data_IF_610907740306
#
_entry.id   IF_610907740306
#
_cell.length_a   1.000
_cell.length_b   1.000
_cell.length_c   1.000
_cell.angle_alpha   90.00
_cell.angle_beta   90.00
_cell.angle_gamma   90.00
#
_symmetry.space_group_name_H-M   'P 1'
#
loop_
_entity.id
_entity.type
_entity.pdbx_description
1 polymer ?
#
# COMPACT_ATOMS: atom_id res chain seq x y z
N UNK A 1 -7.05 5.08 -12.51
CA UNK A 1 -7.46 4.44 -11.17
C UNK A 1 -6.15 4.67 -9.71
N UNK A 2 -6.28 5.18 -9.11
CA UNK A 2 -7.03 6.02 -8.26
C UNK A 2 -6.49 6.59 -7.19
N UNK A 3 -6.49 7.78 -6.29
CA UNK A 3 -5.97 8.39 -5.29
C UNK A 3 -6.68 8.10 -3.97
N UNK A 4 -6.92 6.65 -3.50
CA UNK A 4 -7.44 6.24 -2.10
C UNK A 4 -6.02 6.37 -1.54
N UNK A 5 -5.98 7.43 -0.74
CA UNK A 5 -5.74 7.47 0.36
C UNK A 5 -6.24 6.62 1.46
N UNK A 6 -5.43 5.85 2.19
CA UNK A 6 -5.36 4.91 3.39
C UNK A 6 -6.53 5.69 4.32
N UNK A 7 -7.51 4.57 4.58
CA UNK A 7 -8.25 5.69 5.56
C UNK A 7 -7.64 5.51 7.09
N UNK A 8 -8.25 6.39 7.70
CA UNK A 8 -7.54 7.09 8.56
C UNK A 8 -8.42 6.24 10.23
N UNK A 9 -7.12 6.61 10.92
CA UNK A 9 -7.93 5.27 12.43
C UNK A 9 -9.49 5.21 12.53
N UNK A 10 -9.44 6.71 13.10
CA UNK A 10 -10.45 7.31 13.40
C UNK A 10 -11.83 6.77 12.06
N UNK A 11 -11.73 6.75 10.89
CA UNK A 11 -12.61 6.23 9.77
C UNK A 11 -12.42 5.17 10.17
N UNK A 12 -11.37 3.96 10.15
CA UNK A 12 -11.76 2.91 10.82
C UNK A 12 -12.33 2.24 11.82
N UNK A 13 -12.47 2.58 12.88
CA UNK A 13 -13.40 2.50 14.53
C UNK A 13 -14.16 3.00 13.76
N UNK A 14 -14.75 4.09 13.08
CA UNK A 14 -16.25 4.15 12.88
C UNK A 14 -16.62 3.21 12.28
N UNK A 15 -15.97 2.84 11.02
CA UNK A 15 -16.93 1.92 10.21
C UNK A 15 -16.87 0.61 10.95
N UNK A 16 -15.68 0.07 11.70
CA UNK A 16 -15.43 -1.43 12.71
C UNK A 16 -17.26 -1.33 13.95
N UNK A 17 -17.42 -0.10 14.38
CA UNK A 17 -18.97 -0.10 15.29
C UNK A 17 -19.71 0.05 14.74
N UNK A 18 -20.09 0.73 13.63
CA UNK A 18 -21.20 0.54 12.85
C UNK A 18 -21.25 -0.61 12.20
N UNK A 19 -20.70 -1.49 11.59
CA UNK A 19 -20.77 -2.52 10.84
C UNK A 19 -21.21 -3.82 11.96
N UNK A 20 -20.63 -3.37 13.15
CA UNK A 20 -21.09 -4.72 15.15
C UNK A 20 -22.55 -4.13 14.76
N UNK A 21 -22.85 -3.36 14.65
CA UNK A 21 -24.73 -2.86 15.05
C UNK A 21 -25.50 -3.42 13.65
N UNK A 22 -24.75 -3.55 12.67
CA UNK A 22 -25.62 -4.22 11.75
C UNK A 22 -26.07 -3.11 10.72
N UNK A 23 -25.58 -1.64 11.03
CA UNK A 23 -26.00 -0.45 9.77
C UNK A 23 -25.76 -0.97 8.50
N UNK A 24 -26.60 -0.22 7.05
CA UNK A 24 -25.81 -0.51 6.01
C UNK A 24 -25.39 -0.03 6.10
N UNK A 25 -24.19 -0.29 5.07
CA UNK A 25 -22.59 0.18 4.37
C UNK A 25 -22.85 1.90 3.42
N UNK A 26 -24.03 2.41 2.81
CA UNK A 26 -24.45 3.39 2.46
C UNK A 26 -24.21 4.08 3.79
N UNK A 27 -24.73 3.98 4.70
CA UNK A 27 -25.15 4.93 6.14
C UNK A 27 -23.88 5.15 6.70
N UNK A 28 -22.91 3.68 6.82
CA UNK A 28 -21.54 4.17 7.34
C UNK A 28 -20.84 4.86 6.78
N UNK A 29 -20.83 4.91 5.13
CA UNK A 29 -20.47 5.58 4.10
C UNK A 29 -20.07 7.03 4.56
N UNK A 30 -21.76 7.56 5.30
CA UNK A 30 -21.71 9.53 4.92
C UNK A 30 -21.37 9.07 6.33
N UNK A 31 -21.44 8.70 7.52
CA UNK A 31 -20.84 9.03 9.01
C UNK A 31 -19.25 8.88 9.12
N UNK A 32 -18.79 8.22 8.41
CA UNK A 32 -17.41 7.68 8.17
C UNK A 32 -16.39 8.96 7.41
N UNK A 33 -17.88 9.61 6.46
CA UNK A 33 -17.06 10.70 5.29
C UNK A 33 -16.03 10.04 3.62
N UNK A 34 -16.20 8.59 3.97
CA UNK A 34 -15.50 8.26 2.60
C UNK A 34 -16.91 7.45 1.73
N UNK A 35 -15.92 6.81 0.72
CA UNK A 35 -16.82 6.08 0.01
C UNK A 35 -17.15 4.52 0.17
N UNK A 36 -18.48 4.14 0.28
CA UNK A 36 -19.31 2.95 0.34
C UNK A 36 -18.07 1.89 -0.46
N UNK A 37 -17.57 1.96 -1.32
CA UNK A 37 -16.67 1.02 -1.87
C UNK A 37 -15.69 0.73 -0.83
N UNK A 38 -14.99 2.19 -0.45
CA UNK A 38 -14.07 2.05 0.55
C UNK A 38 -14.26 1.24 1.84
N UNK A 39 -15.36 1.53 2.56
CA UNK A 39 -16.30 0.45 3.61
C UNK A 39 -16.13 -0.61 3.26
N UNK A 40 -17.19 -1.41 2.10
CA UNK A 40 -16.93 -2.62 1.62
C UNK A 40 -15.28 -3.39 1.51
N UNK A 41 -14.64 -2.55 0.78
CA UNK A 41 -12.83 -2.95 0.98
C UNK A 41 -12.15 -2.80 2.59
N UNK A 42 -12.84 -2.43 3.11
CA UNK A 42 -12.13 -2.49 4.38
C UNK A 42 -13.06 -3.75 5.42
N UNK A 43 -14.36 -3.64 5.48
CA UNK A 43 -14.85 -4.92 6.12
C UNK A 43 -13.99 -6.64 5.22
N UNK A 44 -14.46 -6.27 3.89
CA UNK A 44 -14.08 -7.64 3.34
C UNK A 44 -12.22 -7.90 3.09
N UNK A 45 -11.91 -7.06 3.66
CA UNK A 45 -9.96 -6.92 3.38
C UNK A 45 -9.45 -7.89 3.79
N UNK A 46 -9.83 -8.49 5.32
CA UNK A 46 -9.32 -9.65 6.13
C UNK A 46 -9.35 -10.97 5.25
N UNK A 47 -9.78 -10.73 4.17
CA UNK A 47 -9.77 -12.20 3.34
C UNK A 47 -8.68 -12.15 2.14
N UNK A 48 -8.41 -11.13 1.89
CA UNK A 48 -7.09 -10.79 0.96
C UNK A 48 -6.11 -10.83 0.86
N UNK A 49 -4.80 -11.55 1.53
CA UNK A 49 -3.62 -11.37 1.93
C UNK A 49 -2.40 -11.04 0.93
N UNK A 50 -3.14 -10.18 -0.26
CA UNK A 50 -2.04 -9.68 -1.19
C UNK A 50 -1.26 -8.35 -0.95
N UNK A 51 0.10 -9.05 -0.88
CA UNK A 51 1.21 -7.86 -0.05
C UNK A 51 1.23 -7.08 -1.38
N UNK A 52 1.64 -6.32 -0.95
CA UNK A 52 1.99 -5.17 -1.95
C UNK A 52 3.09 -5.28 -3.16
N UNK A 53 2.97 -5.57 -4.24
CA UNK A 53 4.30 -5.89 -5.14
C UNK A 53 4.88 -4.39 -5.83
N UNK A 54 5.62 -4.47 -4.78
CA UNK A 54 6.29 -2.87 -5.12
C UNK A 54 6.69 -3.02 -6.71
N UNK A 55 6.91 -1.94 -7.16
CA UNK A 55 8.15 -1.86 -8.82
C UNK A 55 9.23 -2.85 -8.48
N UNK A 56 9.24 -3.57 -9.71
CA UNK A 56 10.36 -4.53 -10.05
C UNK A 56 11.66 -3.43 -10.17
N UNK A 57 12.81 -3.64 -9.42
CA UNK A 57 14.27 -3.18 -9.64
C UNK A 57 14.84 -3.02 -11.16
N UNK A 58 14.90 -1.71 -11.49
CA UNK A 58 15.29 -1.28 -12.61
C UNK A 58 16.66 -2.04 -12.91
N UNK A 59 17.35 -2.72 -11.99
CA UNK A 59 18.74 -3.45 -12.14
C UNK A 59 18.21 -4.84 -11.55
N UNK A 60 19.04 -5.68 -11.87
CA UNK A 60 19.25 -7.12 -11.18
C UNK A 60 20.83 -7.02 -10.41
N UNK A 61 20.43 -7.85 -9.46
CA UNK A 61 21.53 -7.93 -8.59
C UNK A 61 22.80 -8.29 -8.92
N UNK A 62 22.51 -8.77 -10.52
CA UNK A 62 23.76 -8.97 -11.19
C UNK A 62 24.70 -7.74 -11.38
N UNK A 63 23.75 -6.87 -12.37
CA UNK A 63 23.99 -5.52 -12.72
C UNK A 63 24.71 -5.08 -11.48
N UNK A 64 24.03 -5.00 -10.31
CA UNK A 64 24.78 -3.95 -9.35
C UNK A 64 26.52 -4.49 -8.82
N UNK A 65 26.13 -6.15 -8.75
CA UNK A 65 28.00 -6.76 -8.28
C UNK A 65 28.55 -6.11 -9.42
N UNK A 66 27.94 -6.30 -10.45
CA UNK A 66 28.94 -5.44 -11.87
C UNK A 66 29.53 -4.38 -11.95
N UNK A 67 28.41 -3.37 -11.61
CA UNK A 67 28.85 -1.65 -10.57
C UNK A 67 29.71 -1.50 -9.55
N UNK A 68 29.47 -2.91 -8.37
CA UNK A 68 30.35 -2.52 -7.52
C UNK A 68 31.60 -3.22 -7.85
N UNK A 69 32.10 -3.97 -8.68
CA UNK A 69 33.34 -4.14 -8.96
C UNK A 69 33.83 -2.94 -9.97
N UNK A 70 33.14 -2.62 -10.90
CA UNK A 70 33.78 -1.89 -11.66
C UNK A 70 34.28 -0.59 -10.71
N UNK A 71 33.41 0.02 -9.69
CA UNK A 71 33.96 1.23 -8.65
C UNK A 71 34.99 0.70 -7.58
N UNK A 72 34.78 -0.67 -7.30
CA UNK A 72 35.95 -1.24 -6.94
C UNK A 72 37.48 -1.26 -7.63
N UNK A 73 37.56 -1.07 -9.13
CA UNK A 73 38.77 -1.40 -9.80
C UNK A 73 39.16 -0.24 -10.33
N UNK A 74 38.07 0.86 -10.33
CA UNK A 74 38.12 2.26 -10.91
C UNK A 74 38.49 3.02 -9.32
N UNK A 75 39.86 2.39 -8.93
CA UNK A 75 40.44 3.47 -7.83
C UNK A 75 41.44 4.08 -8.75
N UNK A 76 41.07 5.22 -9.41
CA UNK A 76 41.69 6.07 -10.44
C UNK A 76 43.46 5.28 -10.08
N UNK A 77 43.76 4.99 -11.69
CA UNK A 77 45.13 5.38 -11.92
C UNK A 77 45.25 6.66 -12.76
N UNK A 78 45.04 7.74 -11.71
CA UNK A 78 45.85 8.99 -11.86
C UNK A 78 47.11 8.65 -11.96
N UNK A 79 47.80 8.74 -12.91
CA UNK A 79 48.97 8.95 -13.17
C UNK A 79 49.28 8.99 -14.94
#
# INVERSE_FOLDING_TARGET
MGKTADLTVVQKTIIDTLHKEGEPQTFIAKEAGCSQSAVSKHVNRKLSGRKKCGRKRCTTNRENRSLERLVKQNRFKNL
#
